data_IF_569081781171
#
_entry.id   IF_569081781171
#
_cell.length_a   1.000
_cell.length_b   1.000
_cell.length_c   1.000
_cell.angle_alpha   90.00
_cell.angle_beta   90.00
_cell.angle_gamma   90.00
#
_symmetry.space_group_name_H-M   'P 1'
#
loop_
_entity.id
_entity.type
_entity.pdbx_description
1 polymer ?
#
# COMPACT_ATOMS: atom_id res chain seq x y z
N UNK A 1 -25.97 48.31 29.32
CA UNK A 1 -26.47 47.46 28.19
C UNK A 1 -25.72 47.95 27.05
N UNK A 2 -24.72 47.18 26.33
CA UNK A 2 -25.33 46.55 24.79
C UNK A 2 -23.99 45.75 24.90
N UNK A 3 -24.59 44.79 24.38
CA UNK A 3 -23.42 43.11 24.08
C UNK A 3 -23.01 43.54 22.88
N UNK A 4 -21.55 43.30 23.23
CA UNK A 4 -20.73 43.06 21.81
C UNK A 4 -20.97 41.37 21.22
N UNK A 5 -21.21 40.92 20.30
CA UNK A 5 -21.86 40.21 19.62
C UNK A 5 -20.56 39.47 19.03
N UNK A 6 -19.76 38.49 19.91
CA UNK A 6 -18.72 37.27 19.39
C UNK A 6 -18.91 36.71 18.15
N UNK A 7 -18.27 37.22 17.13
CA UNK A 7 -18.30 36.12 15.68
C UNK A 7 -17.65 34.68 16.17
N UNK A 8 -18.66 33.68 15.70
CA UNK A 8 -18.48 32.22 15.81
C UNK A 8 -17.65 32.37 14.86
N UNK A 9 -15.95 31.74 15.27
CA UNK A 9 -15.16 31.23 14.65
C UNK A 9 -15.64 29.53 14.36
N UNK A 10 -15.67 29.42 13.40
CA UNK A 10 -15.65 28.30 12.40
C UNK A 10 -14.74 27.16 13.17
N UNK A 11 -15.01 26.21 14.11
CA UNK A 11 -14.33 25.16 14.64
C UNK A 11 -13.68 23.94 13.32
N UNK A 12 -12.29 24.70 13.30
CA UNK A 12 -11.70 23.58 12.14
C UNK A 12 -11.97 22.76 12.67
N UNK A 13 -12.17 21.35 12.32
CA UNK A 13 -11.99 19.94 12.73
C UNK A 13 -10.36 19.96 13.24
N UNK A 14 -10.07 19.39 14.18
CA UNK A 14 -8.73 19.01 14.15
C UNK A 14 -8.16 17.40 13.51
N UNK A 15 -7.41 17.93 12.84
CA UNK A 15 -6.48 16.94 11.61
C UNK A 15 -6.10 15.96 12.74
N UNK A 16 -6.41 14.95 13.12
CA UNK A 16 -6.08 13.87 14.19
C UNK A 16 -4.35 13.34 13.29
N UNK A 17 -3.24 13.53 13.68
CA UNK A 17 -2.48 12.98 13.62
C UNK A 17 -2.45 11.52 13.68
N UNK A 18 -2.29 10.31 12.60
CA UNK A 18 -2.43 9.32 12.87
C UNK A 18 -2.71 8.36 11.52
N UNK A 19 -3.07 6.74 11.42
CA UNK A 19 -3.38 6.58 10.65
C UNK A 19 -5.09 6.65 10.23
N UNK A 20 -5.55 6.57 8.81
CA UNK A 20 -6.91 6.61 9.18
C UNK A 20 -7.90 6.42 10.17
N UNK A 21 -9.21 7.03 10.13
CA UNK A 21 -9.76 6.52 11.77
C UNK A 21 -10.67 5.06 11.75
N UNK A 22 -10.94 4.69 10.27
CA UNK A 22 -11.41 3.04 10.46
C UNK A 22 -10.60 2.30 10.50
N UNK A 23 -9.16 2.44 10.35
CA UNK A 23 -7.94 1.76 10.21
C UNK A 23 -8.04 0.87 11.69
N UNK A 24 -8.01 -0.42 11.68
CA UNK A 24 -8.07 -1.54 12.86
C UNK A 24 -6.86 -1.55 13.82
N UNK A 25 -5.54 -0.95 13.28
CA UNK A 25 -4.92 -0.84 13.94
C UNK A 25 -4.21 0.56 14.58
N UNK A 26 -5.48 1.44 14.57
CA UNK A 26 -4.88 2.67 15.41
C UNK A 26 -4.83 2.60 17.27
N UNK A 27 -4.92 1.14 17.40
CA UNK A 27 -4.49 1.01 18.82
C UNK A 27 -3.01 0.11 18.93
N UNK A 28 -2.52 0.03 17.51
CA UNK A 28 -1.07 -0.93 17.89
C UNK A 28 -1.81 -2.26 17.78
N UNK A 29 -0.86 -3.11 18.84
CA UNK A 29 -1.31 -4.89 18.27
C UNK A 29 -1.44 -5.38 19.91
N UNK A 30 -2.16 -6.37 20.29
CA UNK A 30 -2.40 -7.03 21.01
C UNK A 30 -1.82 -8.34 20.79
N UNK A 31 -0.58 -8.36 21.25
CA UNK A 31 0.26 -9.43 21.06
C UNK A 31 0.32 -10.58 21.85
N UNK A 32 -0.44 -10.74 23.09
CA UNK A 32 -0.99 -11.54 24.00
C UNK A 32 -1.80 -12.27 23.36
N UNK A 33 -2.91 -11.35 22.60
CA UNK A 33 -4.12 -11.99 21.97
C UNK A 33 -3.57 -12.76 20.74
N UNK A 34 -2.74 -12.03 19.69
CA UNK A 34 -2.22 -12.40 18.42
C UNK A 34 -1.33 -13.77 18.81
N UNK A 35 -0.41 -13.91 19.87
CA UNK A 35 0.61 -15.22 20.10
C UNK A 35 -0.33 -16.40 20.56
N UNK A 36 -2.00 -16.23 21.31
CA UNK A 36 -2.61 -17.32 21.89
C UNK A 36 -3.60 -17.63 20.60
N UNK A 37 -3.68 -16.74 19.33
CA UNK A 37 -4.05 -17.09 17.93
C UNK A 37 -3.25 -17.77 17.38
N UNK A 38 -1.94 -17.41 17.49
CA UNK A 38 -1.09 -17.81 16.27
C UNK A 38 0.64 -18.56 17.50
N UNK A 39 0.43 -19.14 17.86
CA UNK A 39 1.74 -19.37 18.84
C UNK A 39 3.69 -19.38 17.85
N UNK A 40 2.96 -19.44 17.06
CA UNK A 40 4.07 -19.23 15.93
C UNK A 40 5.02 -17.76 16.24
N UNK A 41 3.93 -17.14 16.26
CA UNK A 41 4.58 -15.36 16.92
C UNK A 41 5.41 -15.49 18.01
N UNK A 42 4.87 -16.28 19.31
CA UNK A 42 5.65 -16.07 20.44
C UNK A 42 6.96 -15.97 20.48
N UNK A 43 7.83 -16.80 19.42
CA UNK A 43 9.44 -16.62 19.80
C UNK A 43 10.19 -15.44 19.42
N UNK A 44 9.14 -14.72 18.73
CA UNK A 44 9.62 -13.48 17.79
C UNK A 44 9.16 -12.23 18.69
N UNK A 45 8.13 -12.15 20.18
CA UNK A 45 7.43 -11.06 20.86
C UNK A 45 8.58 -11.06 22.19
N UNK A 46 8.61 -9.73 22.49
CA UNK A 46 10.25 -9.45 23.14
C UNK A 46 9.23 -7.77 23.41
N UNK A 47 9.86 -7.16 25.10
CA UNK A 47 9.40 -5.65 25.13
C UNK A 47 10.63 -5.38 24.61
N UNK A 48 10.00 -3.67 24.34
CA UNK A 48 10.87 -2.99 23.63
C UNK A 48 11.84 -2.06 25.23
N UNK A 49 12.24 -1.42 25.07
CA UNK A 49 13.15 -0.51 25.90
C UNK A 49 11.82 0.70 26.63
N UNK A 50 10.69 0.85 26.57
CA UNK A 50 9.86 0.86 27.40
C UNK A 50 8.76 0.27 28.06
N UNK A 51 9.23 -0.91 27.73
CA UNK A 51 8.32 -2.27 28.19
C UNK A 51 7.22 -2.83 27.58
N UNK A 52 6.75 -2.32 26.76
CA UNK A 52 5.84 -2.89 25.37
C UNK A 52 6.33 -3.59 25.26
N UNK A 53 5.40 -4.67 24.70
CA UNK A 53 5.07 -5.83 23.86
C UNK A 53 5.70 -5.46 22.00
N UNK A 54 6.32 -5.93 21.20
CA UNK A 54 6.97 -5.49 20.03
C UNK A 54 7.56 -6.85 19.42
N UNK A 55 7.80 -6.78 18.24
CA UNK A 55 8.34 -7.70 17.28
C UNK A 55 10.36 -6.68 16.70
N UNK A 56 11.46 -7.81 16.58
CA UNK A 56 12.09 -6.74 15.76
C UNK A 56 11.44 -6.32 14.47
N UNK A 57 11.24 -5.53 14.24
CA UNK A 57 11.30 -5.33 12.28
C UNK A 57 11.93 -5.20 11.21
N UNK A 58 13.43 -5.50 12.01
CA UNK A 58 14.55 -6.02 11.34
C UNK A 58 14.30 -7.42 10.98
N UNK A 59 14.01 -8.38 11.46
CA UNK A 59 13.34 -9.64 11.18
C UNK A 59 12.90 -10.08 9.95
N UNK A 60 12.94 -10.34 8.92
CA UNK A 60 11.54 -10.73 7.65
C UNK A 60 10.89 -12.00 8.28
N UNK A 61 11.38 -12.64 8.90
CA UNK A 61 10.45 -14.01 9.09
C UNK A 61 9.31 -13.57 10.27
N UNK A 62 10.06 -12.40 11.64
CA UNK A 62 9.23 -11.75 11.99
C UNK A 62 8.21 -10.87 11.93
N UNK A 63 8.37 -10.51 10.90
CA UNK A 63 7.40 -9.34 10.45
C UNK A 63 6.74 -10.25 9.49
N UNK A 64 6.98 -10.81 8.86
CA UNK A 64 5.72 -11.77 8.05
C UNK A 64 5.34 -12.66 8.81
N UNK A 65 5.68 -13.05 9.83
CA UNK A 65 4.65 -13.78 10.62
C UNK A 65 3.70 -13.06 11.51
N UNK A 66 4.03 -11.94 11.88
CA UNK A 66 3.20 -10.74 12.43
C UNK A 66 1.84 -10.51 11.62
N UNK A 67 2.68 -10.00 10.08
CA UNK A 67 1.27 -9.78 9.19
C UNK A 67 0.72 -10.57 8.59
N UNK A 68 0.80 -12.30 8.45
CA UNK A 68 -0.14 -13.14 8.19
C UNK A 68 -0.90 -13.14 9.23
N UNK A 69 -0.81 -12.93 10.45
CA UNK A 69 -1.72 -13.19 11.94
C UNK A 69 -2.72 -12.06 11.51
N UNK A 70 -2.11 -10.88 11.41
CA UNK A 70 -3.12 -9.61 11.19
C UNK A 70 -4.06 -9.59 10.06
N UNK A 71 -3.87 -10.51 9.02
CA UNK A 71 -4.80 -10.52 7.42
C UNK A 71 -5.68 -11.68 8.00
N UNK A 72 -5.36 -12.77 8.92
CA UNK A 72 -6.18 -13.76 9.55
C UNK A 72 -6.70 -13.13 10.38
N UNK A 73 -6.58 -12.56 11.69
CA UNK A 73 -7.48 -11.80 12.58
C UNK A 73 -8.30 -11.08 12.34
N UNK A 74 -7.67 -10.18 11.80
CA UNK A 74 -8.59 -8.75 11.59
C UNK A 74 -9.21 -8.56 10.06
N UNK A 75 -8.57 -9.40 8.78
CA UNK A 75 -9.64 -9.51 7.46
C UNK A 75 -9.29 -10.65 7.01
N UNK A 76 -9.88 -11.53 8.21
CA UNK A 76 -10.38 -12.84 7.42
C UNK A 76 -9.46 -13.77 6.51
N UNK A 77 -8.15 -13.39 6.01
CA UNK A 77 -7.10 -14.17 5.20
C UNK A 77 -6.90 -14.55 5.78
N UNK A 78 -6.86 -16.56 5.47
CA UNK A 78 -6.09 -17.44 5.84
C UNK A 78 -5.19 -17.86 5.23
N UNK A 79 -4.29 -18.34 5.39
CA UNK A 79 -3.15 -19.07 4.69
C UNK A 79 -2.72 -17.93 3.73
N UNK A 80 -2.34 -16.91 4.69
CA UNK A 80 -1.44 -15.73 3.56
C UNK A 80 -0.35 -15.54 3.71
N UNK A 81 0.58 -16.52 2.66
CA UNK A 81 2.13 -16.61 2.65
C UNK A 81 2.60 -15.61 1.40
N UNK A 82 4.27 -15.45 1.33
CA UNK A 82 4.81 -15.10 0.39
C UNK A 82 5.99 -15.80 -0.12
N UNK A 83 6.59 -15.76 -1.10
CA UNK A 83 7.96 -16.21 -1.24
C UNK A 83 9.12 -15.64 -0.74
N UNK A 84 10.20 -16.53 -0.73
CA UNK A 84 11.46 -15.86 0.12
C UNK A 84 12.04 -15.06 -0.67
N UNK A 85 12.38 -13.91 -0.33
CA UNK A 85 12.82 -12.65 -0.85
C UNK A 85 11.83 -12.07 -1.53
N UNK A 86 10.50 -12.02 -1.55
CA UNK A 86 9.40 -11.21 -1.87
C UNK A 86 8.77 -10.13 -1.22
N UNK A 87 8.21 -9.07 -1.37
CA UNK A 87 8.17 -7.65 -0.17
C UNK A 87 6.87 -8.12 0.28
N UNK A 88 7.43 -8.22 2.07
CA UNK A 88 6.38 -7.91 2.86
C UNK A 88 5.47 -7.08 3.49
N UNK A 89 4.61 -6.52 2.90
CA UNK A 89 3.85 -5.72 3.11
C UNK A 89 3.51 -4.68 4.59
N UNK A 90 3.52 -3.83 5.23
CA UNK A 90 3.06 -3.43 6.60
C UNK A 90 1.39 -3.49 6.59
N UNK A 91 0.94 -4.51 7.24
CA UNK A 91 -0.29 -4.52 6.93
C UNK A 91 -1.01 -3.24 7.50
N UNK A 92 -1.31 -2.46 8.46
CA UNK A 92 -1.81 -0.76 8.73
C UNK A 92 -1.38 0.20 7.96
N UNK A 93 -0.58 -0.16 7.01
CA UNK A 93 0.07 0.67 5.96
C UNK A 93 -0.46 0.81 4.82
N UNK A 94 -1.17 -0.28 4.46
CA UNK A 94 -1.60 -1.03 3.46
C UNK A 94 -3.63 -0.29 3.62
N UNK A 95 -4.14 -0.81 4.24
CA UNK A 95 -5.47 -0.18 4.85
C UNK A 95 -5.90 0.95 4.69
N UNK A 96 -4.84 1.15 5.10
CA UNK A 96 -4.73 3.09 5.47
C UNK A 96 -5.17 3.41 3.73
N UNK A 97 -4.25 3.02 2.90
CA UNK A 97 -4.14 3.88 1.64
C UNK A 97 -5.68 3.13 0.68
N UNK A 98 -6.04 1.68 1.24
CA UNK A 98 -7.49 1.54 0.54
C UNK A 98 -8.86 2.26 1.43
N UNK A 99 -8.24 2.49 2.78
CA UNK A 99 -9.62 3.77 3.44
C UNK A 99 -9.47 4.72 3.00
N UNK A 100 -8.52 5.49 2.31
CA UNK A 100 -8.60 6.83 1.48
C UNK A 100 -8.90 6.97 0.15
N UNK A 101 -8.77 5.52 -0.54
CA UNK A 101 -9.42 5.52 -1.61
C UNK A 101 -11.09 5.22 -1.16
N UNK A 102 -11.51 4.83 -0.31
CA UNK A 102 -12.85 4.84 0.04
C UNK A 102 -13.27 6.08 0.10
N UNK A 103 -12.87 6.82 1.03
CA UNK A 103 -13.08 8.50 1.12
C UNK A 103 -12.86 9.02 -0.23
N UNK A 104 -11.97 9.00 -1.26
CA UNK A 104 -12.00 9.47 -2.43
C UNK A 104 -12.94 9.21 -3.65
N UNK A 105 -13.32 7.47 -3.67
CA UNK A 105 -14.33 7.22 -4.20
C UNK A 105 -16.18 7.69 -3.95
N UNK A 106 -16.07 7.89 -2.87
CA UNK A 106 -17.07 8.27 -1.80
C UNK A 106 -17.76 7.06 -2.45
N UNK A 107 -18.44 6.60 -0.88
CA UNK A 107 -19.40 5.74 -0.61
C UNK A 107 -20.60 6.21 -0.38
N UNK A 108 -21.09 6.75 -1.33
CA UNK A 108 -22.54 7.21 -1.63
C UNK A 108 -23.59 6.36 -1.01
N UNK A 109 -24.66 6.56 -0.26
CA UNK A 109 -25.59 6.17 -0.04
C UNK A 109 -26.58 4.91 -0.77
N UNK A 110 -25.70 5.18 -2.09
CA UNK A 110 -26.58 3.39 -2.66
C UNK A 110 -25.44 2.97 -2.90
N UNK A 111 -25.31 1.85 -2.26
CA UNK A 111 -23.92 0.52 -2.39
C UNK A 111 -24.01 0.00 -3.60
N UNK A 112 -23.07 0.98 -4.18
CA UNK A 112 -22.70 0.48 -5.88
C UNK A 112 -21.38 -0.33 -5.09
N UNK A 113 -20.94 -1.37 -6.26
CA UNK A 113 -20.14 -2.26 -6.03
C UNK A 113 -19.20 -1.48 -6.88
N UNK A 114 -18.25 -0.74 -5.77
CA UNK A 114 -17.36 -0.73 -6.15
C UNK A 114 -15.90 -1.34 -6.90
N UNK A 115 -15.24 -0.49 -8.32
CA UNK A 115 -14.27 -1.81 -8.91
C UNK A 115 -12.85 -1.01 -8.69
N UNK A 116 -11.89 -1.72 -8.18
CA UNK A 116 -10.78 -1.36 -7.97
C UNK A 116 -9.60 -2.36 -8.62
N UNK A 117 -8.72 -1.38 -9.59
CA UNK A 117 -7.57 -1.98 -10.43
C UNK A 117 -6.62 -1.53 -9.81
N UNK A 118 -5.56 -2.44 -9.11
CA UNK A 118 -4.46 -2.83 -8.47
C UNK A 118 -3.24 -2.79 -9.71
N UNK A 119 -2.15 -2.27 -9.46
CA UNK A 119 -1.13 -2.10 -10.73
C UNK A 119 0.39 -2.86 -10.16
N UNK A 120 0.56 -3.45 -10.32
CA UNK A 120 1.47 -4.28 -9.52
C UNK A 120 1.52 -4.63 -8.72
N UNK A 121 0.13 -5.89 -8.38
CA UNK A 121 0.19 -6.20 -7.11
C UNK A 121 0.93 -6.84 -6.08
N UNK A 122 1.74 -7.53 -6.82
CA UNK A 122 3.35 -8.72 -6.42
C UNK A 122 2.51 -9.37 -5.87
N UNK A 123 3.89 -10.57 -4.96
CA UNK A 123 3.27 -11.47 -4.78
C UNK A 123 2.69 -11.91 -3.49
N UNK A 124 2.08 -10.36 -2.91
CA UNK A 124 1.28 -10.45 -1.56
C UNK A 124 -0.05 -10.10 -1.80
N UNK A 125 -0.86 -9.71 -2.98
CA UNK A 125 -2.20 -9.20 -3.66
C UNK A 125 -2.82 -8.11 -2.63
N UNK A 126 -1.71 -7.39 -1.92
CA UNK A 126 -2.35 -6.94 -0.40
C UNK A 126 -3.15 -5.78 -1.01
N UNK A 127 -3.51 -5.02 -1.49
CA UNK A 127 -4.52 -4.21 -1.56
C UNK A 127 -5.83 -4.38 -2.31
N UNK A 128 -6.09 -5.78 -3.04
CA UNK A 128 -7.37 -6.11 -3.71
C UNK A 128 -7.59 -6.76 -2.77
N UNK A 129 -6.82 -7.48 -1.54
CA UNK A 129 -7.21 -8.61 -0.38
C UNK A 129 -8.07 -7.63 0.62
N UNK A 130 -7.67 -6.61 1.07
CA UNK A 130 -7.46 -5.37 2.36
C UNK A 130 -9.49 -4.98 1.49
N UNK A 131 -9.17 -4.36 0.37
CA UNK A 131 -10.36 -4.06 -0.40
C UNK A 131 -11.52 -4.86 -0.75
N UNK A 132 -10.97 -6.27 -1.18
CA UNK A 132 -12.25 -7.45 -0.54
C UNK A 132 -13.25 -7.17 0.63
N UNK A 133 -11.97 -7.35 1.58
CA UNK A 133 -12.03 -7.71 3.20
C UNK A 133 -13.12 -6.55 4.11
N UNK A 134 -12.91 -5.24 3.65
CA UNK A 134 -13.14 -4.50 4.38
C UNK A 134 -14.15 -4.07 3.47
N UNK A 135 -14.47 -3.32 2.32
CA UNK A 135 -15.36 -3.29 1.46
C UNK A 135 -16.47 -3.87 0.79
N UNK A 136 -16.13 -4.85 0.67
CA UNK A 136 -16.84 -6.12 -0.47
C UNK A 136 -16.03 -5.69 -1.74
N UNK A 137 -15.14 -4.82 -2.24
CA UNK A 137 -14.77 -4.28 -3.43
C UNK A 137 -14.76 -5.22 -4.37
N UNK A 138 -14.87 -5.55 -5.80
CA UNK A 138 -14.54 -5.65 -6.88
C UNK A 138 -13.19 -5.40 -7.24
N UNK A 139 -12.12 -6.26 -7.49
CA UNK A 139 -10.76 -6.25 -7.80
C UNK A 139 -10.24 -6.77 -8.74
N UNK A 140 -9.89 -6.28 -9.84
CA UNK A 140 -8.35 -6.81 -10.43
C UNK A 140 -6.86 -6.45 -9.95
N UNK A 141 -6.30 -7.53 -9.78
CA UNK A 141 -4.55 -7.46 -9.75
C UNK A 141 -4.38 -7.21 -11.04
N UNK A 142 -2.97 -6.71 -11.55
CA UNK A 142 -2.28 -6.93 -12.17
C UNK A 142 -0.88 -7.25 -11.80
N UNK A 143 0.21 -8.24 -12.44
CA UNK A 143 1.76 -8.17 -12.75
C UNK A 143 1.90 -8.46 -13.61
N UNK A 144 3.48 -8.18 -13.98
CA UNK A 144 4.27 -8.63 -14.91
C UNK A 144 5.43 -9.86 -14.57
N UNK A 145 5.22 -10.14 -13.20
CA UNK A 145 5.98 -11.34 -12.80
C UNK A 145 4.59 -12.58 -12.43
N UNK A 146 4.84 -13.52 -13.69
CA UNK A 146 4.01 -14.83 -13.13
C UNK A 146 4.00 -15.56 -11.66
N UNK A 147 4.95 -16.01 -11.29
CA UNK A 147 5.11 -16.27 -10.06
C UNK A 147 4.48 -15.45 -8.41
N UNK A 148 4.87 -14.13 -9.04
CA UNK A 148 3.91 -13.22 -7.89
C UNK A 148 2.09 -13.61 -8.21
N UNK A 149 2.00 -13.53 -9.41
CA UNK A 149 0.08 -14.24 -9.75
C UNK A 149 -0.17 -15.56 -9.16
N UNK A 150 0.89 -16.47 -9.72
CA UNK A 150 0.78 -17.50 -8.88
C UNK A 150 0.53 -17.85 -7.48
N UNK A 151 1.04 -17.20 -6.89
CA UNK A 151 0.98 -16.92 -5.00
C UNK A 151 0.44 -16.38 -4.85
N UNK A 152 -0.24 -15.36 -5.67
CA UNK A 152 -1.98 -14.78 -4.90
C UNK A 152 -2.93 -15.19 -5.36
N UNK A 153 -2.77 -15.93 -6.17
CA UNK A 153 -3.37 -17.49 -6.86
C UNK A 153 -4.18 -18.46 -5.85
N UNK A 154 -3.33 -18.69 -5.25
CA UNK A 154 -3.07 -19.91 -3.94
C UNK A 154 -3.60 -19.22 -2.66
N UNK A 155 -3.25 -18.14 -2.87
CA UNK A 155 -4.02 -16.93 -1.66
C UNK A 155 -5.46 -17.20 -2.51
N UNK A 156 -5.79 -16.72 -3.27
CA UNK A 156 -7.50 -16.78 -3.75
C UNK A 156 -8.01 -18.13 -3.22
N UNK A 157 -7.37 -18.94 -4.06
CA UNK A 157 -7.95 -20.67 -3.53
C UNK A 157 -8.43 -20.64 -2.14
N UNK A 158 -7.45 -20.48 -1.75
CA UNK A 158 -7.38 -20.59 0.29
C UNK A 158 -8.44 -20.08 0.92
N UNK A 159 -9.15 -19.03 0.42
CA UNK A 159 -9.90 -18.07 1.08
C UNK A 159 -11.24 -17.86 0.07
N UNK A 160 -11.97 -18.47 0.12
CA UNK A 160 -13.18 -18.58 -1.11
C UNK A 160 -13.86 -17.57 -1.34
N UNK A 161 -13.80 -16.72 -0.05
CA UNK A 161 -15.11 -14.82 -0.39
C UNK A 161 -14.48 -14.72 -1.58
N UNK A 162 -13.61 -14.64 -1.48
CA UNK A 162 -12.14 -13.68 -2.34
C UNK A 162 -12.24 -13.97 -4.15
N UNK A 163 -12.99 -15.58 -4.25
CA UNK A 163 -12.88 -16.02 -5.49
C UNK A 163 -14.06 -15.56 -6.62
N UNK A 164 -14.84 -14.92 -6.60
CA UNK A 164 -15.39 -14.13 -7.27
C UNK A 164 -15.49 -12.46 -7.03
N UNK A 165 -14.17 -11.88 -6.45
CA UNK A 165 -14.11 -10.65 -6.25
C UNK A 165 -12.92 -10.04 -6.40
N UNK A 166 -12.00 -10.97 -6.67
CA UNK A 166 -10.62 -10.75 -7.12
C UNK A 166 -10.09 -11.63 -8.17
N UNK A 167 -9.52 -10.83 -9.38
CA UNK A 167 -9.12 -11.20 -10.50
C UNK A 167 -8.32 -11.30 -10.77
N UNK A 168 -7.11 -11.89 -11.62
CA UNK A 168 -5.91 -11.64 -11.95
C UNK A 168 -5.61 -11.29 -13.46
N UNK A 169 -4.57 -10.83 -13.77
CA UNK A 169 -4.06 -10.37 -15.33
C UNK A 169 -2.75 -9.78 -15.48
N UNK A 170 -2.02 -11.02 -16.19
CA UNK A 170 -0.74 -10.51 -16.41
C UNK A 170 -0.34 -10.18 -17.10
N UNK A 171 0.27 -8.99 -16.97
CA UNK A 171 0.96 -7.60 -17.98
C UNK A 171 2.47 -8.45 -18.46
N UNK A 172 1.25 -8.52 -19.81
CA UNK A 172 2.90 -9.26 -21.07
C UNK A 172 3.58 -8.38 -21.20
N UNK A 173 3.34 -6.92 -21.55
CA UNK A 173 4.60 -6.20 -22.06
C UNK A 173 5.10 -4.97 -20.41
N UNK A 174 5.98 -5.15 -19.85
CA UNK A 174 6.28 -3.80 -18.78
C UNK A 174 6.33 -2.95 -19.22
N UNK A 175 6.14 -1.99 -20.56
CA UNK A 175 6.28 -0.88 -21.25
C UNK A 175 4.30 -0.72 -21.43
N UNK A 176 3.62 -1.53 -21.35
CA UNK A 176 1.94 -1.02 -21.54
C UNK A 176 1.15 -1.29 -20.06
N UNK A 177 1.35 0.20 -19.15
CA UNK A 177 0.85 -0.94 -17.79
C UNK A 177 -1.03 -0.67 -18.08
N UNK A 178 -1.26 -0.02 -18.78
CA UNK A 178 -3.01 -0.13 -18.92
C UNK A 178 -3.69 -0.92 -20.08
N UNK A 179 -2.40 -1.22 -20.76
CA UNK A 179 -2.76 -1.83 -22.37
C UNK A 179 -2.81 -3.48 -21.74
N UNK A 180 -4.00 -4.11 -22.27
CA UNK A 180 -4.29 -5.47 -22.27
C UNK A 180 -4.62 -6.03 -21.06
N UNK A 181 -4.99 -4.68 -19.87
CA UNK A 181 -5.05 -4.56 -18.54
C UNK A 181 -6.61 -3.97 -18.24
N UNK A 182 -6.52 -3.04 -19.08
CA UNK A 182 -8.12 -2.53 -18.96
C UNK A 182 -8.33 -3.15 -20.48
N UNK A 183 -9.58 -3.64 -20.19
CA UNK A 183 -10.59 -4.35 -21.32
C UNK A 183 -11.14 -3.35 -21.81
N UNK A 184 -11.52 -3.72 -23.18
CA UNK A 184 -12.60 -2.79 -24.05
C UNK A 184 -14.08 -2.79 -23.23
N UNK A 185 -15.24 -1.74 -22.62
CA UNK A 185 -15.95 -2.05 -22.49
C UNK A 185 -16.01 -2.19 -20.91
N UNK A 186 -14.58 -2.51 -20.01
CA UNK A 186 -14.51 -2.45 -18.83
C UNK A 186 -14.40 -1.06 -17.83
N UNK A 187 -15.23 -0.71 -17.05
CA UNK A 187 -14.83 0.32 -15.90
C UNK A 187 -14.25 -0.10 -14.90
N UNK A 188 -13.69 0.78 -14.11
CA UNK A 188 -13.32 1.03 -12.73
C UNK A 188 -13.53 2.26 -12.28
N UNK A 189 -13.62 2.28 -11.06
CA UNK A 189 -13.70 3.32 -9.91
C UNK A 189 -12.42 4.28 -9.33
N UNK A 190 -12.02 2.90 -9.15
CA UNK A 190 -10.23 3.22 -8.69
C UNK A 190 -9.24 2.83 -9.37
N UNK A 191 -7.80 3.07 -9.79
CA UNK A 191 -6.78 2.67 -9.71
C UNK A 191 -5.81 2.50 -8.80
N UNK A 192 -5.06 1.69 -7.74
CA UNK A 192 -4.07 2.14 -6.95
C UNK A 192 -2.68 1.24 -7.84
N UNK A 193 -1.61 2.05 -7.14
CA UNK A 193 -0.05 1.76 -7.79
C UNK A 193 0.49 1.35 -6.15
N UNK A 194 1.63 1.08 -5.86
CA UNK A 194 2.32 1.20 -5.08
C UNK A 194 3.96 1.67 -6.37
N UNK A 195 4.32 2.28 -6.67
CA UNK A 195 5.52 2.15 -7.46
C UNK A 195 7.05 1.55 -7.11
N UNK A 196 8.09 0.79 -8.11
CA UNK A 196 8.99 0.28 -7.53
C UNK A 196 9.88 1.74 -7.24
N UNK A 197 10.70 1.23 -5.56
CA UNK A 197 11.18 2.50 -5.49
C UNK A 197 12.46 3.27 -5.97
N UNK A 198 13.39 1.96 -6.70
CA UNK A 198 14.58 2.36 -6.54
C UNK A 198 14.58 2.28 -8.24
N UNK A 199 15.80 2.44 -8.78
CA UNK A 199 15.89 2.79 -10.27
C UNK A 199 17.03 1.61 -10.41
N UNK A 200 17.88 1.51 -9.81
CA UNK A 200 18.44 0.07 -10.18
C UNK A 200 18.66 -0.81 -8.84
N UNK A 201 18.92 -2.06 -8.30
CA UNK A 201 19.44 -3.00 -7.70
C UNK A 201 20.50 -1.72 -6.64
N UNK A 202 21.44 -1.23 -7.08
CA UNK A 202 22.23 -0.95 -6.27
C UNK A 202 21.76 0.12 -5.40
N UNK A 203 20.59 1.11 -5.91
CA UNK A 203 20.43 1.88 -5.40
C UNK A 203 18.84 1.21 -4.00
N UNK A 204 18.74 0.29 -4.49
CA UNK A 204 17.97 -0.92 -3.58
C UNK A 204 18.78 -1.24 -2.10
N UNK A 205 19.85 -1.81 -2.37
CA UNK A 205 20.96 -2.24 -1.63
C UNK A 205 21.24 -1.01 -0.42
N UNK A 206 21.60 0.29 -1.47
CA UNK A 206 22.32 1.26 -0.36
C UNK A 206 20.82 2.11 0.32
N UNK A 207 19.90 1.74 -0.15
CA UNK A 207 18.41 2.65 0.68
C UNK A 207 18.22 1.47 1.76
N UNK A 208 18.20 0.13 1.23
CA UNK A 208 18.21 -1.05 2.55
C UNK A 208 18.84 -0.57 3.76
N UNK A 209 20.43 -0.29 3.92
CA UNK A 209 21.66 0.18 4.58
C UNK A 209 21.25 1.38 5.09
N UNK A 210 20.63 2.49 4.48
CA UNK A 210 20.56 3.44 5.27
C UNK A 210 19.42 2.97 6.29
N UNK A 211 18.48 2.33 5.66
CA UNK A 211 16.74 2.29 6.59
C UNK A 211 17.65 1.25 8.49
N UNK A 212 18.07 -0.05 7.84
CA UNK A 212 19.16 -0.51 8.65
C UNK A 212 19.94 0.02 9.87
N UNK A 213 20.42 1.36 9.29
CA UNK A 213 21.16 1.91 10.35
C UNK A 213 20.72 3.00 10.94
N UNK A 214 19.19 3.59 10.20
CA UNK A 214 18.09 4.29 10.88
C UNK A 214 17.57 3.52 11.96
N UNK A 215 17.03 2.45 11.98
CA UNK A 215 16.50 1.42 12.92
C UNK A 215 17.50 1.03 13.82
N UNK A 216 19.03 0.83 14.06
CA UNK A 216 19.76 0.38 14.54
C UNK A 216 19.92 1.96 15.69
N UNK A 217 20.25 2.91 14.61
CA UNK A 217 20.39 4.43 16.42
C UNK A 217 19.29 4.15 16.76
N UNK A 218 18.06 4.08 16.43
CA UNK A 218 16.71 4.40 16.88
C UNK A 218 16.44 3.27 18.16
N UNK A 219 17.43 2.20 18.27
CA UNK A 219 17.79 0.89 19.38
C UNK A 219 18.56 1.14 19.94
N UNK A 220 19.77 2.82 19.98
CA UNK A 220 20.34 3.18 20.41
C UNK A 220 21.77 2.22 20.05
N UNK A 221 22.09 1.44 19.53
CA UNK A 221 22.99 0.80 18.80
C UNK A 221 23.83 1.90 17.76
N UNK A 222 25.53 1.72 17.71
CA UNK A 222 25.98 2.48 17.25
C UNK A 222 26.10 2.06 15.97
N UNK A 223 25.86 0.75 15.42
CA UNK A 223 26.42 0.22 13.94
C UNK A 223 25.17 -1.25 14.16
N UNK A 224 24.29 -1.34 13.15
CA UNK A 224 23.58 -2.75 12.50
C UNK A 224 24.93 -3.88 12.44
N UNK A 225 24.38 -4.82 13.74
CA UNK A 225 25.47 -6.31 13.68
C UNK A 225 24.51 -7.18 12.49
N UNK A 226 24.78 -6.64 11.34
CA UNK A 226 24.59 -7.68 10.27
C UNK A 226 25.78 -8.47 9.45
N UNK A 227 25.97 -9.48 9.19
CA UNK A 227 27.01 -10.06 8.08
C UNK A 227 26.24 -10.51 6.68
N UNK A 228 25.53 -10.05 6.89
CA UNK A 228 24.92 -10.05 5.02
C UNK A 228 23.94 -8.89 4.71
N UNK A 229 23.93 -8.09 3.26
CA UNK A 229 22.67 -7.48 3.41
C UNK A 229 21.58 -8.48 2.87
N UNK A 230 21.16 -8.19 3.72
CA UNK A 230 19.74 -9.38 3.32
C UNK A 230 19.07 -7.86 3.74
N UNK A 231 17.66 -7.98 2.52
CA UNK A 231 16.34 -7.10 2.50
C UNK A 231 15.14 -7.34 3.53
N UNK A 232 15.55 -6.55 4.84
CA UNK A 232 14.39 -6.54 5.60
C UNK A 232 12.97 -6.46 5.47
N UNK A 233 12.46 -5.77 4.18
CA UNK A 233 11.62 -5.90 3.73
C UNK A 233 11.19 -6.93 2.43
N UNK A 234 12.46 -7.64 1.97
CA UNK A 234 12.21 -8.21 0.89
C UNK A 234 12.41 -7.58 -0.30
N UNK A 235 11.30 -7.87 -1.23
CA UNK A 235 11.58 -7.43 -2.94
C UNK A 235 12.39 -7.90 -3.94
N UNK A 236 11.54 -8.87 -4.81
CA UNK A 236 12.41 -9.32 -5.98
C UNK A 236 12.54 -8.84 -7.07
N UNK A 237 13.96 -8.66 -7.66
CA UNK A 237 14.01 -8.01 -9.58
C UNK A 237 12.95 -6.45 -9.65
N UNK A 238 11.74 -6.46 -10.19
CA UNK A 238 10.91 -5.36 -10.81
C UNK A 238 9.91 -4.86 -9.51
N UNK A 239 9.98 -5.61 -8.46
CA UNK A 239 8.93 -4.93 -7.42
C UNK A 239 9.66 -4.06 -6.63
N UNK A 240 11.50 -4.06 -6.70
CA UNK A 240 12.15 -3.15 -5.68
C UNK A 240 12.89 -1.82 -7.13
N UNK A 241 12.82 -1.92 -7.80
CA UNK A 241 13.87 -1.24 -9.09
C UNK A 241 13.16 -0.89 -10.25
N UNK A 242 13.26 -0.32 -11.04
CA UNK A 242 12.79 -0.15 -12.43
C UNK A 242 13.43 0.97 -13.17
N UNK A 243 14.29 0.79 -14.50
CA UNK A 243 14.95 2.07 -15.55
C UNK A 243 14.53 3.28 -15.10
N UNK A 244 15.06 4.09 -14.14
CA UNK A 244 14.90 5.78 -14.08
C UNK A 244 13.89 5.48 -12.78
N UNK A 245 13.60 4.84 -12.22
CA UNK A 245 13.17 4.87 -10.62
C UNK A 245 11.43 4.87 -10.87
N UNK A 246 10.69 5.50 -9.52
CA UNK A 246 9.63 6.29 -9.41
C UNK A 246 9.23 6.65 -10.04
N UNK A 247 10.33 8.25 -10.52
CA UNK A 247 9.80 9.21 -11.49
C UNK A 247 9.32 8.48 -12.71
N UNK A 248 9.92 7.58 -13.88
CA UNK A 248 9.70 7.59 -15.19
C UNK A 248 8.65 6.34 -15.02
N UNK A 249 8.39 5.69 -13.92
CA UNK A 249 7.83 4.66 -13.75
C UNK A 249 6.06 5.44 -13.69
N UNK A 250 5.75 6.82 -12.80
CA UNK A 250 5.37 7.62 -12.52
C UNK A 250 4.62 8.42 -13.96
N UNK A 251 5.88 8.76 -14.57
CA UNK A 251 5.42 9.23 -15.55
C UNK A 251 4.97 8.33 -16.67
N UNK A 252 5.21 7.30 -16.85
CA UNK A 252 4.59 6.63 -18.00
C UNK A 252 3.01 6.11 -17.54
N UNK A 253 2.88 5.56 -15.78
CA UNK A 253 1.42 5.59 -15.30
C UNK A 253 0.51 6.89 -15.70
N UNK A 254 0.99 8.02 -15.70
CA UNK A 254 0.20 8.90 -15.68
C UNK A 254 -0.25 9.60 -17.28
N UNK A 255 0.84 8.92 -18.25
CA UNK A 255 0.93 9.47 -19.49
C UNK A 255 -0.37 8.08 -20.09
N UNK A 256 -0.38 6.92 -19.92
CA UNK A 256 -1.21 6.06 -20.10
C UNK A 256 -2.85 6.23 -19.35
N UNK A 257 -2.87 6.59 -17.88
CA UNK A 257 -3.62 7.24 -17.76
C UNK A 257 -4.67 7.84 -18.63
N UNK A 258 -4.45 8.70 -19.43
CA UNK A 258 -5.03 9.58 -20.40
C UNK A 258 -5.75 8.87 -21.69
N UNK A 259 -5.42 7.93 -21.57
CA UNK A 259 -5.90 6.61 -22.68
C UNK A 259 -7.33 6.39 -22.42
N UNK A 260 -7.02 5.64 -20.91
CA UNK A 260 -8.34 5.03 -20.16
C UNK A 260 -9.04 6.09 -19.17
N UNK A 261 -9.35 7.59 -19.81
CA UNK A 261 -9.69 8.82 -19.33
C UNK A 261 -11.29 8.26 -18.62
N UNK A 262 -12.00 7.52 -19.99
CA UNK A 262 -13.21 7.54 -19.62
C UNK A 262 -13.83 5.87 -18.77
N UNK A 263 -12.45 4.87 -18.55
CA UNK A 263 -13.15 3.75 -17.81
C UNK A 263 -12.10 3.69 -16.79
N UNK A 264 -11.61 4.70 -16.42
CA UNK A 264 -11.09 4.87 -14.72
C UNK A 264 -11.42 6.37 -13.86
N UNK A 265 -12.10 6.41 -13.47
CA UNK A 265 -12.90 7.34 -12.50
C UNK A 265 -11.62 7.83 -11.82
N UNK A 266 -10.67 7.50 -11.31
CA UNK A 266 -9.77 7.91 -10.15
C UNK A 266 -8.47 7.21 -10.57
N UNK A 267 -7.78 7.93 -11.05
CA UNK A 267 -6.25 7.44 -10.89
C UNK A 267 -5.80 7.06 -9.74
N UNK A 268 -4.58 6.71 -8.82
CA UNK A 268 -4.16 7.05 -8.13
C UNK A 268 -2.67 5.87 -8.09
N UNK A 269 -1.47 6.34 -7.08
CA UNK A 269 -0.16 5.76 -7.04
C UNK A 269 0.26 6.76 -5.30
N UNK A 270 1.01 5.66 -4.88
CA UNK A 270 1.98 5.87 -3.80
C UNK A 270 2.93 6.76 -4.38
N UNK A 271 3.59 7.93 -3.79
CA UNK A 271 4.54 8.67 -3.63
C UNK A 271 5.82 8.72 -2.64
N UNK A 272 6.38 8.03 -2.93
CA UNK A 272 7.73 7.50 -1.95
C UNK A 272 8.51 9.22 -1.27
N UNK A 273 8.88 9.17 -3.07
CA UNK A 273 10.08 10.63 -2.93
C UNK A 273 9.02 12.22 -3.20
N UNK A 274 9.57 13.03 -2.27
CA UNK A 274 8.81 14.15 -2.26
C UNK A 274 8.77 15.29 -3.99
N UNK A 275 10.36 15.17 -3.99
CA UNK A 275 10.57 15.71 -5.02
C UNK A 275 10.02 15.09 -6.36
N UNK A 276 8.96 13.86 -6.37
CA UNK A 276 8.59 13.43 -7.44
C UNK A 276 7.12 14.20 -7.72
N UNK A 277 6.55 14.87 -6.38
CA UNK A 277 5.16 14.78 -6.34
C UNK A 277 4.77 16.16 -7.42
N UNK A 278 5.28 16.96 -7.41
CA UNK A 278 5.40 18.62 -8.28
C UNK A 278 5.62 17.89 -10.01
N UNK A 279 6.65 17.18 -10.20
CA UNK A 279 6.38 17.13 -11.51
C UNK A 279 5.22 16.18 -12.26
N UNK A 280 4.90 15.47 -11.17
CA UNK A 280 3.88 14.21 -11.32
C UNK A 280 2.38 15.44 -11.66
N UNK A 281 2.21 15.99 -10.61
CA UNK A 281 1.29 17.42 -10.97
C UNK A 281 1.31 18.02 -11.86
N UNK A 282 2.60 18.54 -12.60
CA UNK A 282 2.30 19.07 -13.94
C UNK A 282 2.08 18.48 -14.74
N UNK A 283 2.67 17.45 -14.56
CA UNK A 283 2.31 16.04 -15.96
C UNK A 283 0.61 15.90 -15.90
N UNK A 284 -0.08 15.82 -15.12
CA UNK A 284 -1.27 15.26 -14.66
C UNK A 284 -1.99 16.57 -15.20
N UNK A 285 -1.68 17.60 -14.53
CA UNK A 285 -2.44 19.07 -15.14
C UNK A 285 -2.16 18.88 -16.93
N UNK A 286 -1.17 19.11 -17.57
CA UNK A 286 -0.77 18.72 -18.76
C UNK A 286 -1.69 18.33 -19.58
N UNK A 287 -2.38 16.93 -19.32
CA UNK A 287 -2.48 15.83 -19.72
C UNK A 287 -4.49 15.83 -19.80
N UNK A 288 -4.43 17.35 -19.55
CA UNK A 288 -6.19 17.26 -19.20
C UNK A 288 -6.94 16.80 -17.98
N UNK A 289 -6.43 16.40 -17.27
CA UNK A 289 -6.67 15.84 -15.51
C UNK A 289 -7.79 17.23 -15.68
N UNK A 290 -9.05 16.73 -14.80
CA UNK A 290 -9.82 17.92 -14.33
C UNK A 290 -9.71 18.07 -12.86
N UNK A 291 -9.22 17.25 -12.03
CA UNK A 291 -9.29 17.03 -10.52
C UNK A 291 -7.69 16.48 -10.32
N UNK A 292 -6.84 16.88 -9.04
CA UNK A 292 -5.94 16.34 -8.81
C UNK A 292 -6.07 16.43 -6.92
N UNK A 293 -5.70 15.25 -6.14
CA UNK A 293 -5.50 15.37 -5.03
C UNK A 293 -4.70 15.01 -4.45
N UNK A 294 -3.56 15.07 -3.46
CA UNK A 294 -2.74 14.64 -2.75
C UNK A 294 -2.79 14.63 -1.36
N UNK A 295 -2.99 13.58 -1.08
CA UNK A 295 -3.03 12.62 -0.07
C UNK A 295 -2.20 12.72 0.86
N UNK A 296 -2.18 12.97 2.56
CA UNK A 296 -0.87 12.90 3.33
C UNK A 296 -1.45 11.61 4.06
N UNK A 297 -0.27 10.75 3.92
CA UNK A 297 -0.32 9.44 4.74
C UNK A 297 0.80 9.73 6.31
N UNK A 298 0.36 9.74 7.14
CA UNK A 298 1.33 9.16 8.52
C UNK A 298 1.35 7.99 9.18
N UNK A 299 2.23 7.05 9.11
CA UNK A 299 2.80 5.85 9.53
C UNK A 299 3.87 5.92 10.02
N UNK A 300 3.59 6.12 11.49
CA UNK A 300 4.92 6.43 12.43
C UNK A 300 5.45 8.09 12.15
N UNK A 301 7.39 7.34 12.20
CA UNK A 301 7.79 8.29 11.31
C UNK A 301 7.78 8.53 9.89
N UNK A 302 7.44 7.72 9.27
CA UNK A 302 7.18 8.06 7.83
C UNK A 302 6.09 8.81 7.47
N UNK A 303 6.35 9.71 6.54
CA UNK A 303 5.06 10.39 5.57
C UNK A 303 5.05 9.54 4.42
N UNK A 304 4.40 9.11 3.97
CA UNK A 304 4.17 8.64 2.58
C UNK A 304 2.93 9.44 1.84
N UNK A 305 2.45 9.74 0.61
CA UNK A 305 1.76 10.40 -0.26
C UNK A 305 1.40 10.06 -1.36
N UNK A 306 -0.30 10.17 -1.10
CA UNK A 306 -1.04 9.47 -2.38
C UNK A 306 -1.41 10.44 -3.46
N UNK A 307 -1.08 10.73 -4.28
CA UNK A 307 -1.40 11.35 -5.62
C UNK A 307 -2.59 11.02 -6.49
N UNK A 308 -3.79 11.10 -6.37
CA UNK A 308 -4.78 10.68 -7.15
C UNK A 308 -5.24 11.90 -8.01
N UNK A 309 -6.01 11.34 -9.33
CA UNK A 309 -6.49 12.28 -10.18
C UNK A 309 -7.30 11.50 -11.54
N UNK A 310 -8.12 12.52 -11.53
CA UNK A 310 -9.45 12.06 -12.74
C UNK A 310 -9.69 12.77 -13.91
N UNK A 311 -9.78 12.19 -14.76
CA UNK A 311 -10.36 13.41 -16.10
C UNK A 311 -11.86 13.49 -16.40
N UNK A 312 -12.40 13.09 -16.02
CA UNK A 312 -14.25 12.86 -15.37
C UNK A 312 -14.22 13.85 -14.34
#
# INVERSE_FOLDING_TARGET
MNTHHRSDKSRGTPVRKGLHPKNLHNQGYDFPALVKSHPALAPYVKPNAYGDLTIDFSDPLAVKTLNAELLKRYYNIVDWDIPEGALCPPIPGRADYIHCMADLVGLGHEQRSIKLLDIGTGANGIYPLLACQIYGWQCVGSDINAQSLENVATIITNNPTLKDRFTLRRQHDKNHIFEGIIQPGEFFDVSVCNPPFHASLDEALKGNQRKLNNLARNRGEQKAQTQSPTLNFGGLGAELWCKGGEQLFLKKLIRESQVYSTQCRWFSSLVSKADNVKPAKKLIRKLGAVEIREIEMKQGNKVTRVLAWTFM
#
